data_IF_767502677138
#
_entry.id   IF_767502677138
#
_cell.length_a   1.000
_cell.length_b   1.000
_cell.length_c   1.000
_cell.angle_alpha   90.00
_cell.angle_beta   90.00
_cell.angle_gamma   90.00
#
_symmetry.space_group_name_H-M   'P 1'
#
loop_
_entity.id
_entity.type
_entity.pdbx_description
1 polymer ?
#
# COMPACT_ATOMS: atom_id res chain seq x y z
N UNK A 1 -9.60 10.47 37.44
CA UNK A 1 -11.12 10.03 36.48
C UNK A 1 -10.53 9.69 34.61
N UNK A 2 -10.35 9.15 34.14
CA UNK A 2 -9.75 9.14 32.70
C UNK A 2 -10.66 9.43 31.80
N UNK A 3 -11.33 10.74 31.16
CA UNK A 3 -11.79 11.22 29.96
C UNK A 3 -11.87 10.01 29.05
N UNK A 4 -12.97 9.19 28.83
CA UNK A 4 -12.76 8.30 27.87
C UNK A 4 -12.80 9.33 26.46
N UNK A 5 -11.61 8.94 25.77
CA UNK A 5 -11.38 9.49 24.62
C UNK A 5 -12.83 8.89 23.76
N UNK A 6 -13.44 9.51 23.07
CA UNK A 6 -14.30 9.58 21.82
C UNK A 6 -15.76 9.45 22.40
N UNK A 7 -16.32 10.79 23.17
CA UNK A 7 -17.72 10.97 22.83
C UNK A 7 -17.64 12.40 22.02
N UNK A 8 -17.59 12.20 21.04
CA UNK A 8 -17.61 12.72 19.70
C UNK A 8 -19.25 13.18 19.48
N UNK A 9 -19.62 14.22 19.20
CA UNK A 9 -21.28 14.49 19.20
C UNK A 9 -21.95 14.79 18.11
N UNK A 10 -20.39 14.47 17.05
CA UNK A 10 -21.10 14.53 15.82
C UNK A 10 -20.74 13.17 14.16
N UNK A 11 -20.66 12.97 13.67
CA UNK A 11 -20.52 12.41 12.52
C UNK A 11 -18.73 12.24 12.34
N UNK A 12 -18.57 11.25 13.25
CA UNK A 12 -16.44 11.35 12.99
C UNK A 12 -16.30 10.72 11.80
N UNK A 13 -15.94 11.58 11.16
CA UNK A 13 -14.80 11.14 10.23
C UNK A 13 -13.55 10.08 11.01
N UNK A 14 -14.30 8.97 10.51
CA UNK A 14 -13.62 8.03 10.76
C UNK A 14 -11.85 7.81 9.86
N UNK A 15 -11.24 8.42 10.46
CA UNK A 15 -9.90 8.87 9.83
C UNK A 15 -9.40 7.71 9.17
N UNK A 16 -9.35 7.42 8.02
CA UNK A 16 -8.30 6.16 7.59
C UNK A 16 -7.19 5.75 8.96
N UNK A 17 -6.49 6.96 9.00
CA UNK A 17 -5.37 6.96 10.00
C UNK A 17 -5.67 5.59 11.31
N UNK A 18 -6.77 5.60 11.84
CA UNK A 18 -7.28 5.07 12.85
C UNK A 18 -7.95 3.37 12.44
N UNK A 19 -7.03 2.78 11.33
CA UNK A 19 -7.40 1.75 11.14
C UNK A 19 -6.63 1.10 9.98
N UNK A 20 -6.51 -0.08 9.59
CA UNK A 20 -5.91 -0.51 8.27
C UNK A 20 -6.11 0.16 7.13
N UNK A 21 -6.80 0.92 7.02
CA UNK A 21 -7.31 1.28 5.50
C UNK A 21 -6.90 2.68 5.56
N UNK A 22 -5.81 2.77 6.19
CA UNK A 22 -4.78 4.19 5.86
C UNK A 22 -3.61 3.86 5.03
N UNK A 23 -3.52 2.53 4.87
CA UNK A 23 -2.71 1.81 4.17
C UNK A 23 -2.72 1.95 2.52
N UNK A 24 -4.08 2.15 2.33
CA UNK A 24 -4.44 2.82 0.41
C UNK A 24 -4.07 4.20 0.33
N UNK A 25 -4.27 4.73 1.27
CA UNK A 25 -4.06 6.23 0.81
C UNK A 25 -2.49 6.59 0.84
N UNK A 26 -1.81 5.44 1.94
CA UNK A 26 -0.54 5.81 1.95
C UNK A 26 0.15 5.48 0.91
N UNK A 27 -0.17 4.35 0.47
CA UNK A 27 0.18 3.40 -0.98
C UNK A 27 0.02 4.22 -2.20
N UNK A 28 -0.54 5.49 -2.26
CA UNK A 28 -0.77 6.27 -3.29
C UNK A 28 -0.13 7.12 -3.34
N UNK A 29 1.11 7.70 -2.16
CA UNK A 29 1.94 8.25 -2.44
C UNK A 29 2.62 8.36 -3.38
N UNK A 30 3.26 6.79 -3.25
CA UNK A 30 4.52 6.47 -4.04
C UNK A 30 3.74 6.73 -6.50
N UNK A 31 4.24 7.48 -6.04
CA UNK A 31 4.36 7.80 -7.90
C UNK A 31 4.31 6.80 -8.48
N UNK A 32 4.12 6.57 -10.20
CA UNK A 32 4.35 5.59 -11.09
C UNK A 32 3.59 4.31 -10.23
N UNK A 33 3.29 3.88 -9.61
CA UNK A 33 2.63 2.66 -8.75
C UNK A 33 1.18 2.57 -9.01
N UNK A 34 1.31 1.26 -9.03
CA UNK A 34 0.02 0.45 -8.27
C UNK A 34 0.10 -0.06 -7.10
N UNK A 35 -1.37 -0.38 -6.74
CA UNK A 35 -1.75 -1.44 -5.46
C UNK A 35 -2.08 -2.62 -6.12
N UNK A 36 -1.76 -4.04 -5.73
CA UNK A 36 -2.20 -5.17 -6.40
C UNK A 36 -2.69 -5.93 -4.91
N UNK A 37 -3.69 -6.52 -4.65
CA UNK A 37 -4.01 -6.68 -3.63
C UNK A 37 -4.75 -8.67 -3.85
N UNK A 38 -3.94 -9.06 -3.12
CA UNK A 38 -4.19 -11.09 -2.93
C UNK A 38 -5.23 -11.28 -1.65
N UNK A 39 -6.57 -11.40 -2.50
CA UNK A 39 -7.11 -11.55 -1.14
C UNK A 39 -8.60 -12.43 -1.54
N UNK A 40 -9.46 -12.68 -0.83
CA UNK A 40 -10.85 -13.45 -0.82
C UNK A 40 -11.57 -11.82 -1.03
N UNK A 41 -12.48 -12.26 -1.76
CA UNK A 41 -13.58 -11.39 -2.56
C UNK A 41 -14.14 -10.23 -1.50
N UNK A 42 -14.62 -10.68 -0.03
CA UNK A 42 -15.22 -9.96 1.06
C UNK A 42 -13.88 -8.98 1.19
N UNK A 43 -12.74 -9.26 1.48
CA UNK A 43 -11.66 -8.26 1.85
C UNK A 43 -11.62 -7.29 1.16
N UNK A 44 -11.90 -7.11 0.12
CA UNK A 44 -11.56 -6.11 -1.15
C UNK A 44 -12.29 -4.40 -1.18
N UNK A 45 -13.87 -5.17 -0.24
CA UNK A 45 -14.51 -3.64 0.02
C UNK A 45 -14.35 -2.50 0.14
N UNK A 46 -13.45 -2.32 1.33
CA UNK A 46 -13.10 -1.07 2.17
C UNK A 46 -11.80 -1.04 1.02
N UNK A 47 -11.26 -1.49 0.22
CA UNK A 47 -10.23 -1.05 -0.53
C UNK A 47 -10.63 -0.23 -2.01
N UNK A 48 -11.87 -1.43 -2.74
CA UNK A 48 -12.50 -0.58 -3.54
C UNK A 48 -13.33 0.41 -3.46
N UNK A 49 -14.07 0.92 -2.21
CA UNK A 49 -14.50 2.28 -1.84
C UNK A 49 -13.50 3.10 -2.19
N UNK A 50 -12.40 3.12 -1.04
CA UNK A 50 -11.11 4.08 -1.07
C UNK A 50 -10.80 4.19 -2.49
N UNK A 51 -10.78 3.67 -2.99
CA UNK A 51 -10.40 3.77 -4.83
C UNK A 51 -10.96 4.43 -5.85
N UNK A 52 -12.30 4.27 -5.40
CA UNK A 52 -13.21 5.31 -6.03
C UNK A 52 -13.53 6.38 -5.46
N UNK A 53 -13.67 6.49 -3.95
CA UNK A 53 -13.37 8.00 -3.34
C UNK A 53 -12.10 8.53 -3.79
N UNK A 54 -11.29 8.19 -4.17
CA UNK A 54 -9.84 9.20 -4.64
C UNK A 54 -10.15 8.87 -5.91
N UNK A 55 -10.84 8.91 -7.19
CA UNK A 55 -10.42 8.33 -7.96
C UNK A 55 -9.41 7.99 -8.56
N UNK A 56 -8.94 6.99 -8.42
CA UNK A 56 -7.69 5.82 -8.31
C UNK A 56 -8.12 4.78 -8.69
N UNK A 57 -9.21 4.27 -8.72
CA UNK A 57 -9.50 2.68 -9.34
C UNK A 57 -8.37 2.26 -10.48
N UNK A 58 -7.93 3.02 -11.34
CA UNK A 58 -6.91 2.29 -12.40
C UNK A 58 -5.65 2.41 -11.74
N UNK A 59 -5.49 2.53 -10.60
CA UNK A 59 -4.31 2.13 -9.77
C UNK A 59 -4.35 1.41 -9.02
N UNK A 60 -5.46 0.39 -8.86
CA UNK A 60 -5.74 -0.70 -8.06
C UNK A 60 -6.36 -1.73 -8.92
N UNK A 61 -5.74 -3.35 -8.72
CA UNK A 61 -6.25 -4.78 -9.10
C UNK A 61 -6.43 -5.77 -8.14
N UNK A 62 -6.85 -6.58 -8.47
CA UNK A 62 -6.95 -7.88 -7.33
C UNK A 62 -6.65 -8.99 -7.79
N UNK A 63 -6.19 -9.76 -7.40
CA UNK A 63 -6.49 -11.40 -7.19
C UNK A 63 -6.74 -11.96 -6.61
N UNK A 64 -8.60 -12.44 -6.98
CA UNK A 64 -8.98 -13.42 -5.87
C UNK A 64 -8.48 -14.37 -5.30
N UNK A 65 -8.61 -14.52 -4.18
CA UNK A 65 -8.21 -16.37 -3.80
C UNK A 65 -9.62 -16.63 -3.52
N UNK A 66 -10.10 -18.02 -4.05
CA UNK A 66 -11.16 -18.85 -3.78
C UNK A 66 -10.77 -19.87 -2.81
N UNK A 67 -11.35 -20.37 -2.26
CA UNK A 67 -12.20 -21.79 -1.15
C UNK A 67 -11.10 -22.52 -1.88
N UNK A 68 -10.85 -23.22 -2.94
CA UNK A 68 -10.47 -24.18 -3.78
C UNK A 68 -9.13 -24.20 -4.06
N UNK A 69 -8.54 -22.96 -4.08
CA UNK A 69 -7.10 -22.34 -3.97
C UNK A 69 -6.53 -22.87 -2.71
N UNK A 70 -7.27 -22.54 -1.37
CA UNK A 70 -6.50 -22.47 -0.25
C UNK A 70 -6.81 -24.24 0.14
N UNK A 71 -7.34 -25.10 -0.06
CA UNK A 71 -7.80 -26.41 -0.17
C UNK A 71 -6.84 -27.55 -0.88
N UNK A 72 -6.35 -26.83 -1.96
CA UNK A 72 -5.62 -27.49 -3.01
C UNK A 72 -4.26 -26.97 -2.88
N UNK A 73 -3.93 -25.98 -2.05
CA UNK A 73 -1.99 -25.30 -1.36
C UNK A 73 -2.02 -24.90 -2.41
N UNK A 74 -2.49 -24.12 -3.58
CA UNK A 74 -1.71 -23.39 -4.59
C UNK A 74 -1.94 -22.02 -4.42
N UNK A 75 -1.80 -21.37 -3.31
CA UNK A 75 -2.01 -19.94 -3.23
C UNK A 75 -0.63 -19.19 -3.33
N UNK A 76 0.69 -19.57 -3.88
CA UNK A 76 1.84 -19.47 -3.87
C UNK A 76 1.67 -19.07 -5.83
N UNK A 77 1.50 -19.96 -6.08
CA UNK A 77 1.14 -19.74 -7.77
C UNK A 77 -0.14 -19.28 -8.24
N UNK A 78 -1.32 -19.33 -7.83
CA UNK A 78 -2.32 -18.37 -7.80
C UNK A 78 -2.21 -16.48 -7.44
N UNK A 79 -1.48 -16.28 -6.22
CA UNK A 79 -0.62 -15.11 -6.38
C UNK A 79 0.32 -14.61 -7.72
N UNK A 80 1.13 -15.30 -7.94
CA UNK A 80 2.24 -15.12 -8.78
C UNK A 80 1.32 -15.22 -10.03
N UNK A 81 0.69 -16.02 -10.87
CA UNK A 81 0.13 -15.86 -11.71
C UNK A 81 -0.67 -14.61 -12.25
N UNK A 82 -1.72 -14.85 -10.72
CA UNK A 82 -2.85 -13.24 -10.97
C UNK A 82 -2.47 -12.49 -11.23
N UNK A 83 -0.82 -12.08 -10.36
CA UNK A 83 -0.07 -11.17 -10.12
C UNK A 83 0.68 -10.76 -11.99
N UNK A 84 1.14 -11.57 -12.31
CA UNK A 84 1.24 -11.82 -13.63
C UNK A 84 0.37 -11.24 -14.80
N UNK A 85 -1.19 -11.53 -14.71
CA UNK A 85 -1.27 -11.76 -15.68
C UNK A 85 -2.08 -10.47 -15.86
N UNK A 86 -2.42 -9.75 -14.34
CA UNK A 86 -2.53 -8.27 -14.30
C UNK A 86 -1.43 -7.24 -14.79
N UNK A 87 -0.17 -7.07 -14.59
CA UNK A 87 1.11 -6.74 -15.34
C UNK A 87 0.61 -6.97 -16.72
N UNK A 88 0.69 -7.92 -17.44
CA UNK A 88 0.53 -8.19 -18.50
C UNK A 88 -0.57 -8.08 -19.26
N UNK A 89 -2.21 -7.68 -18.56
CA UNK A 89 -2.60 -7.04 -19.28
C UNK A 89 -3.25 -5.36 -19.44
N UNK A 90 -2.16 -4.67 -18.54
CA UNK A 90 -1.93 -2.96 -18.39
C UNK A 90 -1.01 -2.66 -19.53
N UNK A 91 -1.71 -1.69 -20.41
CA UNK A 91 -1.27 -0.62 -21.00
C UNK A 91 0.24 0.33 -20.62
N UNK A 92 -0.22 0.62 -19.58
CA UNK A 92 0.95 1.35 -18.80
C UNK A 92 2.11 0.80 -17.94
N UNK A 93 2.77 1.26 -17.89
CA UNK A 93 4.27 -0.10 -17.36
C UNK A 93 4.56 0.93 -15.88
N UNK A 94 3.98 0.24 -14.83
CA UNK A 94 4.29 0.56 -13.21
C UNK A 94 5.49 0.42 -12.88
N UNK A 95 6.02 1.55 -11.98
CA UNK A 95 7.79 1.53 -12.25
C UNK A 95 7.86 0.92 -10.51
N UNK A 96 6.74 0.32 -9.76
CA UNK A 96 6.71 -0.02 -8.69
C UNK A 96 5.31 -0.45 -8.33
N UNK A 97 5.72 -1.94 -7.87
CA UNK A 97 4.16 -2.28 -7.82
C UNK A 97 4.07 -2.89 -5.68
N UNK A 98 2.85 -2.01 -5.39
CA UNK A 98 2.59 -2.48 -3.83
C UNK A 98 1.66 -3.68 -3.48
N UNK A 99 2.58 -4.84 -3.81
CA UNK A 99 1.98 -6.23 -3.66
C UNK A 99 1.30 -6.46 -1.96
N UNK A 100 -0.40 -6.80 -1.78
CA UNK A 100 -0.69 -6.85 -0.74
C UNK A 100 -1.29 -8.05 -0.45
N UNK A 101 -0.38 -8.84 0.52
CA UNK A 101 -0.70 -10.38 0.79
C UNK A 101 -1.50 -10.09 1.80
N UNK A 102 -2.52 -10.80 2.49
CA UNK A 102 -3.84 -10.76 3.27
C UNK A 102 -2.86 -12.20 4.56
N UNK A 103 -4.28 -12.40 5.62
CA UNK A 103 -3.94 -13.00 6.53
C UNK A 103 -3.87 -14.97 6.04
N UNK A 104 -4.75 -14.98 4.75
CA UNK A 104 -5.06 -16.12 4.29
C UNK A 104 -3.72 -16.48 3.97
N UNK A 105 -2.37 -15.81 3.32
CA UNK A 105 -1.17 -16.38 3.05
C UNK A 105 -0.34 -17.09 4.33
N UNK A 106 -0.85 -16.19 5.57
CA UNK A 106 0.02 -16.56 6.87
C UNK A 106 -0.79 -17.70 7.55
N UNK A 107 -1.78 -17.94 7.69
CA UNK A 107 -2.97 -19.28 7.77
C UNK A 107 -2.20 -20.69 7.37
N UNK A 108 -1.96 -20.28 5.79
CA UNK A 108 -1.46 -21.30 5.12
C UNK A 108 -0.19 -21.61 5.03
N UNK A 109 0.76 -20.26 5.73
CA UNK A 109 2.54 -20.87 5.39
C UNK A 109 2.39 -20.39 4.11
N UNK A 110 1.97 -19.98 3.66
CA UNK A 110 2.80 -19.10 1.84
C UNK A 110 4.22 -18.96 1.90
N UNK A 111 4.96 -18.92 1.11
CA UNK A 111 6.65 -18.81 1.08
C UNK A 111 6.37 -17.68 0.31
N UNK A 112 6.28 -16.44 0.87
CA UNK A 112 5.94 -14.82 0.46
C UNK A 112 7.73 -14.72 -0.14
N UNK A 113 8.96 -15.37 0.17
CA UNK A 113 10.18 -15.03 -0.39
C UNK A 113 10.24 -15.70 -1.93
N UNK A 114 9.27 -16.30 -2.07
CA UNK A 114 9.54 -17.38 -3.02
C UNK A 114 8.47 -16.84 -4.20
N UNK A 115 7.54 -16.29 -3.63
CA UNK A 115 6.58 -15.13 -4.22
C UNK A 115 7.26 -14.03 -5.12
N UNK A 116 7.96 -13.63 -4.12
CA UNK A 116 8.38 -11.87 -4.57
C UNK A 116 9.66 -12.19 -5.53
N UNK A 117 10.73 -13.42 -5.33
CA UNK A 117 11.69 -13.82 -6.19
C UNK A 117 11.21 -14.47 -7.69
N UNK A 118 10.47 -14.67 -7.14
CA UNK A 118 9.51 -15.27 -8.98
C UNK A 118 8.92 -14.11 -9.77
N UNK A 119 8.22 -12.87 -9.01
CA UNK A 119 8.21 -12.22 -9.53
C UNK A 119 8.94 -10.80 -9.91
N UNK A 120 9.64 -10.59 -8.99
CA UNK A 120 11.33 -9.80 -9.45
C UNK A 120 11.95 -10.48 -10.51
N UNK A 121 11.73 -11.67 -10.68
CA UNK A 121 12.47 -12.57 -12.02
C UNK A 121 11.94 -12.08 -13.16
N UNK A 122 10.48 -12.35 -12.94
CA UNK A 122 9.62 -12.27 -14.50
C UNK A 122 9.62 -10.58 -14.72
N UNK A 123 9.58 -9.95 -13.65
CA UNK A 123 9.38 -8.25 -13.72
C UNK A 123 10.62 -7.30 -13.72
N UNK A 124 12.02 -7.56 -14.25
CA UNK A 124 12.82 -6.99 -13.33
C UNK A 124 13.52 -5.79 -13.51
N UNK A 125 12.36 -4.91 -14.05
CA UNK A 125 12.49 -3.61 -14.02
C UNK A 125 11.40 -2.92 -13.38
N UNK A 126 10.67 -3.62 -12.44
CA UNK A 126 9.27 -3.49 -11.33
C UNK A 126 10.15 -3.59 -10.47
N UNK A 127 10.06 -2.71 -9.43
CA UNK A 127 9.99 -2.94 -7.65
C UNK A 127 9.06 -3.41 -7.53
N UNK A 128 9.11 -4.60 -6.74
CA UNK A 128 7.97 -5.07 -6.03
C UNK A 128 8.01 -4.61 -4.34
N UNK A 129 7.43 -4.25 -3.62
CA UNK A 129 7.05 -3.22 -2.34
C UNK A 129 6.05 -4.39 -1.21
N UNK A 130 6.95 -5.05 -0.84
CA UNK A 130 6.41 -5.98 0.28
C UNK A 130 5.24 -5.70 1.31
N UNK A 131 3.95 -5.82 0.91
CA UNK A 131 3.06 -4.84 1.93
C UNK A 131 1.78 -6.09 2.53
N UNK A 132 1.22 -5.87 3.87
CA UNK A 132 0.69 -6.97 4.64
C UNK A 132 -0.51 -5.95 5.00
N UNK A 133 -1.73 -7.18 4.52
CA UNK A 133 -3.12 -6.59 5.09
C UNK A 133 -3.60 -7.37 6.19
N UNK A 134 -2.86 -7.68 7.09
CA UNK A 134 -3.30 -8.74 8.13
C UNK A 134 -3.62 -8.35 9.55
N UNK A 135 -5.10 -7.85 10.28
CA UNK A 135 -4.84 -7.11 10.91
C UNK A 135 -5.01 -7.90 12.15
N UNK A 136 -5.22 -9.50 12.22
CA UNK A 136 -5.56 -10.28 13.24
C UNK A 136 -4.50 -10.72 13.44
N UNK A 137 -2.78 -10.88 12.41
CA UNK A 137 -1.49 -11.48 13.18
C UNK A 137 -0.83 -10.22 13.89
N UNK A 138 -1.31 -9.24 14.02
CA UNK A 138 -0.52 -8.13 14.74
C UNK A 138 -1.33 -7.70 16.27
N UNK A 139 -0.49 -8.40 17.39
CA UNK A 139 -0.37 -8.14 18.43
C UNK A 139 0.83 -6.68 19.09
N UNK A 140 1.77 -6.96 18.59
CA UNK A 140 3.14 -6.08 18.75
C UNK A 140 3.68 -5.36 17.51
N UNK A 141 4.54 -4.36 18.00
CA UNK A 141 5.53 -3.97 16.83
C UNK A 141 4.69 -2.80 16.16
N UNK A 142 5.14 -2.80 14.48
CA UNK A 142 4.80 -1.66 14.04
C UNK A 142 3.51 -1.45 13.25
N UNK A 143 2.74 -0.61 13.22
CA UNK A 143 1.35 -0.92 12.73
C UNK A 143 1.68 -1.02 11.01
N UNK A 144 0.17 -1.78 10.37
CA UNK A 144 0.21 -1.77 9.21
C UNK A 144 0.48 -0.65 8.06
N UNK A 145 0.50 0.41 8.75
CA UNK A 145 0.74 1.55 8.23
C UNK A 145 2.19 2.28 8.52
N UNK A 146 3.04 1.82 9.75
CA UNK A 146 4.67 1.96 9.29
C UNK A 146 5.03 0.78 8.92
N UNK A 147 4.68 -0.56 9.19
CA UNK A 147 5.37 -1.36 8.30
C UNK A 147 4.85 -1.05 6.48
N UNK A 148 4.13 -0.49 6.09
CA UNK A 148 3.90 0.23 4.19
C UNK A 148 4.80 0.94 4.12
N UNK A 149 5.21 2.35 5.24
CA UNK A 149 6.24 3.17 4.97
C UNK A 149 7.49 2.60 4.80
N UNK A 150 7.79 1.88 6.00
CA UNK A 150 8.91 1.48 6.24
C UNK A 150 9.39 0.59 4.92
N UNK A 151 8.56 -0.53 4.23
CA UNK A 151 8.44 -0.99 2.85
C UNK A 151 8.84 0.12 1.38
N UNK A 152 8.20 0.92 1.57
CA UNK A 152 7.98 2.20 0.46
C UNK A 152 9.32 2.88 0.97
N UNK A 153 10.34 2.53 2.16
CA UNK A 153 11.22 3.44 1.98
C UNK A 153 12.37 2.80 1.77
N UNK A 154 12.61 1.58 2.21
CA UNK A 154 13.81 0.80 1.88
C UNK A 154 14.27 0.39 1.04
N UNK A 155 13.94 0.19 -0.46
CA UNK A 155 14.29 -0.13 -1.30
C UNK A 155 15.10 1.46 -2.39
N UNK A 156 14.33 2.69 -1.44
CA UNK A 156 15.43 3.78 -1.70
C UNK A 156 16.76 4.18 -1.78
N UNK A 157 17.19 4.40 -3.10
CA UNK A 157 18.93 4.70 -2.87
C UNK A 157 19.30 5.88 -1.87
N UNK A 158 20.48 5.69 -1.49
CA UNK A 158 20.94 6.99 -0.76
C UNK A 158 21.02 8.05 -1.42
N UNK A 159 20.89 9.15 -1.32
CA UNK A 159 21.85 10.09 -1.80
C UNK A 159 22.21 11.59 -1.25
N UNK A 160 22.93 12.38 -1.82
CA UNK A 160 23.54 13.68 -1.27
C UNK A 160 22.95 14.38 -0.68
N UNK A 161 22.40 14.80 0.27
CA UNK A 161 21.72 15.85 1.32
C UNK A 161 21.40 17.22 -0.28
N UNK A 162 20.64 17.37 -0.48
CA UNK A 162 20.46 18.95 -0.97
C UNK A 162 20.08 20.06 -0.45
N UNK A 163 20.85 21.03 -0.05
CA UNK A 163 20.36 21.98 1.25
C UNK A 163 18.99 22.76 0.76
N UNK A 164 18.52 22.80 -0.48
CA UNK A 164 17.37 23.23 -0.91
C UNK A 164 16.01 22.67 -1.31
N UNK A 165 16.52 21.04 -0.82
CA UNK A 165 15.33 20.39 -1.07
C UNK A 165 14.79 19.88 0.41
N UNK A 166 13.39 20.04 0.35
CA UNK A 166 12.63 20.03 1.95
C UNK A 166 11.69 18.29 1.76
N UNK A 167 12.18 17.33 2.04
CA UNK A 167 11.64 16.47 2.00
C UNK A 167 10.30 16.53 3.14
N UNK A 168 9.22 15.95 3.06
CA UNK A 168 7.27 16.33 3.85
C UNK A 168 7.77 14.53 3.84
N UNK A 169 7.79 14.14 5.46
CA UNK A 169 7.68 12.59 5.53
C UNK A 169 6.12 12.37 6.45
N UNK A 170 5.43 11.42 6.26
CA UNK A 170 4.28 10.83 7.86
C UNK A 170 2.83 11.19 7.34
N UNK A 171 2.75 12.27 6.32
CA UNK A 171 2.04 12.47 5.77
C UNK A 171 0.88 10.93 5.09
N UNK A 172 -0.20 11.31 5.44
CA UNK A 172 -1.14 10.23 4.57
C UNK A 172 -1.65 10.47 3.13
N UNK A 173 -1.98 11.92 2.60
CA UNK A 173 -2.18 12.38 1.44
C UNK A 173 -0.30 13.66 0.81
N UNK A 174 -0.87 13.64 -0.47
CA UNK A 174 0.49 14.38 -0.91
C UNK A 174 0.19 15.74 -0.84
N UNK A 175 1.31 16.41 -0.60
CA UNK A 175 0.72 18.11 -0.35
C UNK A 175 -0.14 18.29 -1.73
N UNK A 176 -1.05 19.43 -1.68
CA UNK A 176 -1.83 20.27 -2.27
C UNK A 176 -0.47 21.15 -3.01
N UNK A 177 -0.73 21.52 -4.04
CA UNK A 177 0.27 22.47 -5.04
C UNK A 177 -0.08 23.71 -4.28
N UNK A 178 -1.62 24.17 -3.66
CA UNK A 178 -1.66 25.22 -3.37
C UNK A 178 -1.37 25.09 -1.89
N UNK A 179 -0.91 24.64 -1.14
CA UNK A 179 -0.66 24.56 0.16
C UNK A 179 0.65 25.49 0.57
N UNK A 180 -0.28 26.06 1.60
CA UNK A 180 0.24 27.73 2.24
C UNK A 180 2.47 26.98 2.61
N UNK A 181 2.17 25.54 2.98
CA UNK A 181 3.37 25.13 3.35
C UNK A 181 4.45 24.94 1.62
N UNK A 182 3.95 24.51 1.02
CA UNK A 182 4.30 24.79 -0.39
C UNK A 182 5.03 26.24 -1.07
N UNK A 183 3.87 27.24 -0.67
CA UNK A 183 4.04 28.62 -0.87
C UNK A 183 4.96 29.09 -0.24
N UNK A 184 5.48 28.80 0.79
CA UNK A 184 6.19 29.40 1.88
C UNK A 184 7.38 29.03 1.28
N UNK A 185 7.77 27.85 1.13
CA UNK A 185 9.08 26.93 1.15
C UNK A 185 9.72 27.53 0.04
N UNK A 186 8.51 27.43 -1.46
CA UNK A 186 9.00 27.72 -2.80
C UNK A 186 9.34 29.85 -2.81
N UNK A 187 8.69 30.38 -1.77
CA UNK A 187 9.38 31.78 -1.47
C UNK A 187 10.64 32.08 -0.93
N UNK A 188 10.78 30.82 0.02
CA UNK A 188 12.47 31.17 0.65
C UNK A 188 13.42 30.25 -0.25
N UNK A 189 13.14 30.00 -1.71
CA UNK A 189 13.61 29.12 -2.67
C UNK A 189 13.98 27.49 -2.60
N UNK A 190 13.12 27.01 -1.77
CA UNK A 190 13.34 25.39 -1.46
C UNK A 190 12.60 24.82 -2.47
N UNK A 191 12.61 23.65 -2.58
CA UNK A 191 12.12 22.89 -3.34
C UNK A 191 11.82 21.54 -2.25
N UNK A 192 9.92 21.66 -2.61
CA UNK A 192 9.24 20.51 -2.10
C UNK A 192 8.76 19.44 -2.87
#
# INVERSE_FOLDING_TARGET
MLKKAGESTGLEFNSPAHGNWNIVHTGMLLPESIQIYVCADNCMRGVVLTAAEMNAADRFSFVIVEEEDLLNGNLEDVTIEGVTDVLRKRKDHPKAVLLFTVCLHHFVGSNLNYIYEELEHRFPDICFIRCYMDPIMQKHGLTPDQKLRKAMYDPLPECEPDAKTVSVFGSDFALNESSDIKRLLRRYGYTV
#
